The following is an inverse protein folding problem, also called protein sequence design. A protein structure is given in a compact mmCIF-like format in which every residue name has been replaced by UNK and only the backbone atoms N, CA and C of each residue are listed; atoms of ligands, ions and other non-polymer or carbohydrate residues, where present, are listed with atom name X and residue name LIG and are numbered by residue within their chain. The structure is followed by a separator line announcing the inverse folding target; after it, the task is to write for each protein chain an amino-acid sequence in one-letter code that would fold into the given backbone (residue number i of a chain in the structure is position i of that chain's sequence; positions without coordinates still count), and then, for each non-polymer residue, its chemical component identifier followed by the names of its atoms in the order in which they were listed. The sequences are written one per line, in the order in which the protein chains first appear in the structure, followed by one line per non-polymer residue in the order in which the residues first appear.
data_IF_176029944340
#
_entry.id   IF_176029944340
#
_cell.length_a   1.000
_cell.length_b   1.000
_cell.length_c   1.000
_cell.angle_alpha   90.00
_cell.angle_beta   90.00
_cell.angle_gamma   90.00
#
_symmetry.space_group_name_H-M   'P 1'
#
loop_
_entity.id
_entity.type
_entity.pdbx_description
1 polymer ?
#
# COMPACT_ATOMS: atom_id res chain seq x y z
N UNK A 1 66.42 -50.22 -27.41
CA UNK A 1 64.87 -49.84 -26.49
C UNK A 1 64.71 -48.73 -25.96
N UNK A 2 63.91 -47.94 -26.63
CA UNK A 2 63.26 -46.72 -25.92
C UNK A 2 62.10 -46.56 -25.65
N UNK A 3 61.48 -46.75 -24.66
CA UNK A 3 60.23 -46.43 -24.47
C UNK A 3 59.78 -44.86 -23.72
N UNK A 4 59.30 -44.72 -25.02
CA UNK A 4 58.29 -43.42 -24.67
C UNK A 4 57.29 -42.93 -23.67
N UNK A 5 56.72 -42.36 -22.72
CA UNK A 5 55.83 -42.39 -21.82
C UNK A 5 54.89 -41.35 -22.60
N UNK A 6 53.31 -41.24 -22.49
CA UNK A 6 52.80 -40.34 -23.17
C UNK A 6 51.96 -40.11 -22.11
N UNK A 7 52.49 -38.95 -21.20
CA UNK A 7 51.52 -38.01 -20.70
C UNK A 7 50.39 -37.65 -20.72
N UNK A 8 48.93 -38.11 -20.27
CA UNK A 8 47.56 -37.97 -20.87
C UNK A 8 47.57 -36.25 -19.80
N UNK A 9 47.39 -35.28 -20.53
CA UNK A 9 47.31 -33.81 -19.62
C UNK A 9 45.70 -33.84 -19.84
N UNK A 10 44.92 -33.63 -18.62
CA UNK A 10 43.62 -34.03 -18.24
C UNK A 10 42.84 -32.65 -18.29
N UNK A 11 42.26 -32.06 -19.46
CA UNK A 11 41.56 -30.94 -19.39
C UNK A 11 40.25 -30.59 -18.10
N UNK A 12 40.08 -30.46 -17.43
CA UNK A 12 39.24 -30.02 -16.18
C UNK A 12 38.36 -29.01 -17.16
N UNK A 13 37.25 -29.45 -17.18
CA UNK A 13 35.89 -28.76 -17.47
C UNK A 13 35.46 -27.79 -16.42
N UNK A 14 36.04 -26.67 -16.02
CA UNK A 14 35.30 -26.01 -15.05
C UNK A 14 33.76 -25.30 -15.71
N UNK A 15 33.19 -26.54 -15.37
CA UNK A 15 31.56 -25.89 -15.16
C UNK A 15 31.30 -24.14 -14.33
N UNK A 16 31.50 -23.21 -15.54
CA UNK A 16 31.22 -22.25 -15.08
C UNK A 16 29.05 -22.19 -14.88
N UNK A 17 29.06 -22.39 -13.34
CA UNK A 17 27.26 -22.43 -13.07
C UNK A 17 27.31 -20.20 -13.25
N UNK A 18 26.72 -20.28 -14.48
CA UNK A 18 25.95 -19.25 -14.48
C UNK A 18 24.79 -19.40 -13.40
N UNK A 19 24.63 -18.79 -12.30
CA UNK A 19 23.35 -17.96 -11.99
C UNK A 19 22.99 -17.38 -12.05
N UNK A 20 22.15 -17.66 -12.62
CA UNK A 20 20.88 -16.30 -13.28
C UNK A 20 20.69 -15.96 -12.71
N UNK A 21 20.47 -14.17 -13.15
CA UNK A 21 20.46 -12.56 -12.59
C UNK A 21 18.96 -13.04 -11.53
N UNK A 22 19.12 -12.72 -10.31
CA UNK A 22 17.94 -12.70 -9.52
C UNK A 22 17.69 -11.53 -9.78
N UNK A 23 16.23 -11.60 -10.34
CA UNK A 23 15.60 -10.19 -10.62
C UNK A 23 14.64 -9.82 -9.53
N UNK A 24 15.29 -8.65 -9.01
CA UNK A 24 13.97 -8.36 -7.98
C UNK A 24 12.59 -7.86 -8.29
N UNK A 25 12.20 -8.49 -7.11
CA UNK A 25 10.47 -8.30 -7.02
C UNK A 25 10.30 -6.74 -7.03
N UNK A 26 9.86 -6.09 -7.38
CA UNK A 26 9.54 -4.38 -7.80
C UNK A 26 8.08 -4.29 -6.59
N UNK A 27 8.60 -3.67 -6.17
CA UNK A 27 7.38 -3.15 -4.91
C UNK A 27 7.21 -1.80 -5.06
N UNK A 28 6.13 -1.37 -5.26
CA UNK A 28 5.39 -0.25 -5.83
C UNK A 28 3.97 0.07 -4.38
N UNK A 29 4.07 1.64 -3.97
CA UNK A 29 3.19 2.12 -2.76
C UNK A 29 3.49 3.72 -3.31
N UNK A 30 2.24 3.86 -2.69
CA UNK A 30 1.85 5.18 -2.53
C UNK A 30 2.16 6.23 -0.98
N UNK A 31 2.15 7.56 -0.86
CA UNK A 31 2.21 7.95 0.77
C UNK A 31 0.90 7.73 1.72
N UNK A 32 1.00 6.79 2.17
CA UNK A 32 -0.07 6.15 2.99
C UNK A 32 0.27 5.85 4.63
N UNK A 33 0.80 6.49 5.56
CA UNK A 33 0.98 6.38 6.67
C UNK A 33 0.22 6.03 7.49
N UNK A 34 0.07 5.26 8.12
CA UNK A 34 1.13 4.73 9.05
C UNK A 34 1.58 3.40 8.41
N UNK A 35 0.69 3.06 6.97
CA UNK A 35 1.21 1.64 6.31
C UNK A 35 2.92 1.73 5.85
N UNK A 36 2.83 2.98 4.91
CA UNK A 36 3.60 3.03 4.07
C UNK A 36 4.07 5.04 3.95
N UNK A 37 5.14 5.05 3.92
CA UNK A 37 5.37 6.49 3.81
C UNK A 37 7.23 7.22 3.98
N UNK A 38 7.32 7.91 3.33
CA UNK A 38 8.99 8.62 3.55
C UNK A 38 9.12 9.42 4.65
N UNK A 39 9.89 9.11 5.79
CA UNK A 39 10.34 9.74 6.64
C UNK A 39 11.44 10.17 6.50
N UNK A 40 12.52 11.31 6.70
CA UNK A 40 14.28 11.65 6.38
C UNK A 40 14.51 11.00 5.31
N UNK A 41 14.31 10.85 4.22
CA UNK A 41 14.13 10.05 3.05
C UNK A 41 14.70 8.71 2.76
N UNK A 42 13.58 8.29 4.44
CA UNK A 42 13.66 6.65 4.19
C UNK A 42 12.17 6.16 4.37
N UNK A 43 12.08 5.49 3.22
CA UNK A 43 10.65 4.93 2.86
C UNK A 43 10.50 4.03 4.49
N UNK A 44 9.36 4.01 4.94
CA UNK A 44 9.18 3.59 6.73
C UNK A 44 7.74 3.10 6.56
N UNK A 45 7.51 2.66 7.74
CA UNK A 45 5.74 2.26 7.74
C UNK A 45 5.37 0.91 8.29
N UNK A 46 4.64 0.79 8.78
CA UNK A 46 4.18 -0.77 9.31
C UNK A 46 4.26 -1.80 8.28
N UNK A 47 3.00 -1.33 7.35
CA UNK A 47 3.47 -2.39 5.67
C UNK A 47 4.46 -2.52 5.36
N UNK A 48 5.46 -1.08 5.02
CA UNK A 48 6.28 -1.44 4.24
C UNK A 48 7.71 -2.41 5.46
N UNK A 49 7.43 -2.15 6.45
CA UNK A 49 8.81 -3.73 7.68
C UNK A 49 7.78 -4.77 7.46
N UNK A 50 6.34 -5.00 7.50
CA UNK A 50 6.14 -6.26 7.38
C UNK A 50 6.54 -7.13 6.13
N UNK A 51 6.44 -5.95 4.58
CA UNK A 51 7.27 -6.82 3.73
C UNK A 51 8.46 -6.74 3.36
N UNK A 52 9.25 -6.12 4.21
CA UNK A 52 11.08 -6.36 4.05
C UNK A 52 10.69 -7.19 4.76
N UNK A 53 10.60 -7.44 6.09
CA UNK A 53 10.69 -8.65 6.24
C UNK A 53 10.43 -10.57 5.72
N UNK A 54 8.91 -9.98 5.02
CA UNK A 54 8.72 -11.38 4.52
C UNK A 54 9.66 -11.32 3.28
N UNK A 55 10.33 -10.45 2.51
CA UNK A 55 11.11 -10.15 1.38
C UNK A 55 12.68 -11.26 2.23
N UNK A 56 12.94 -10.45 3.28
CA UNK A 56 14.03 -11.47 4.09
C UNK A 56 13.79 -12.88 4.57
N UNK A 57 12.47 -13.00 4.75
CA UNK A 57 12.39 -14.72 4.99
C UNK A 57 12.26 -15.37 3.73
N UNK A 58 11.87 -14.94 2.63
CA UNK A 58 12.28 -15.48 1.39
C UNK A 58 13.12 -15.05 0.69
N UNK A 59 13.95 -14.90 1.18
CA UNK A 59 15.24 -14.65 0.26
C UNK A 59 15.13 -14.01 -0.96
N UNK A 60 14.18 -13.08 -1.08
CA UNK A 60 13.88 -12.40 -2.40
C UNK A 60 14.42 -11.12 -2.53
N UNK A 61 15.15 -10.42 -3.32
CA UNK A 61 15.56 -8.86 -3.08
C UNK A 61 14.57 -8.48 -3.84
N UNK A 62 14.27 -7.41 -2.80
CA UNK A 62 12.79 -6.26 -3.15
C UNK A 62 13.81 -4.75 -3.70
N UNK A 63 13.12 -4.25 -4.47
CA UNK A 63 13.45 -3.24 -5.04
C UNK A 63 11.81 -2.15 -4.95
N UNK A 64 11.73 -1.25 -4.03
CA UNK A 64 10.55 -0.24 -2.99
C UNK A 64 10.72 1.13 -4.31
N UNK A 65 9.83 1.53 -5.00
CA UNK A 65 9.24 2.63 -5.67
C UNK A 65 7.97 3.03 -5.14
N UNK A 66 8.27 4.64 -4.49
CA UNK A 66 6.92 4.95 -3.91
C UNK A 66 6.24 5.89 -5.14
N UNK A 67 5.04 5.96 -5.41
CA UNK A 67 4.48 6.72 -6.43
C UNK A 67 3.18 7.57 -6.49
N UNK A 68 2.47 8.18 -6.98
CA UNK A 68 0.55 8.22 -6.91
C UNK A 68 0.05 7.17 -7.32
N UNK A 69 -1.18 6.90 -6.27
CA UNK A 69 -1.74 5.41 -6.33
C UNK A 69 -2.22 4.94 -7.68
N UNK A 70 -2.80 5.91 -8.58
CA UNK A 70 -3.06 5.38 -9.63
C UNK A 70 -2.24 4.92 -10.53
N UNK A 71 -0.64 5.22 -10.66
CA UNK A 71 0.24 5.18 -11.29
C UNK A 71 1.26 3.64 -11.06
N UNK A 72 0.79 3.45 -9.75
CA UNK A 72 1.09 2.23 -8.63
C UNK A 72 0.69 1.15 -9.06
N UNK A 73 -0.95 1.42 -9.18
CA UNK A 73 -1.92 0.45 -9.34
C UNK A 73 -1.94 -0.06 -11.08
N UNK A 74 -1.89 1.08 -11.76
CA UNK A 74 -1.61 0.68 -13.36
C UNK A 74 -0.42 -0.16 -13.63
N UNK A 75 0.89 0.16 -12.83
CA UNK A 75 2.35 -0.27 -13.22
C UNK A 75 2.20 -1.96 -12.96
N UNK A 76 1.52 -2.53 -11.44
CA UNK A 76 1.64 -3.38 -10.68
C UNK A 76 0.62 -4.44 -11.67
N UNK A 77 -0.38 -4.01 -12.20
CA UNK A 77 -1.05 -4.74 -13.22
C UNK A 77 -0.36 -5.34 -14.30
N UNK A 78 0.25 -4.14 -15.10
CA UNK A 78 0.76 -4.38 -16.27
C UNK A 78 2.43 -4.74 -16.43
N UNK A 79 3.21 -5.16 -15.28
CA UNK A 79 4.65 -5.13 -15.13
C UNK A 79 5.11 -6.89 -14.95
N UNK A 80 5.72 -7.28 -14.85
CA UNK A 80 6.02 -8.63 -14.57
C UNK A 80 6.86 -8.41 -13.24
N UNK A 81 7.05 -9.20 -12.36
CA UNK A 81 7.51 -9.26 -10.70
C UNK A 81 7.36 -8.13 -10.07
N UNK A 82 6.02 -7.69 -10.18
CA UNK A 82 5.78 -6.34 -9.74
C UNK A 82 4.46 -6.51 -8.88
N UNK A 83 4.60 -5.79 -7.35
CA UNK A 83 3.45 -6.06 -6.51
C UNK A 83 3.20 -4.53 -5.93
N UNK A 84 2.39 -4.12 -5.62
CA UNK A 84 1.75 -3.09 -4.99
C UNK A 84 1.03 -3.41 -3.98
N UNK A 85 1.61 -2.82 -2.47
CA UNK A 85 1.47 -3.22 -1.12
C UNK A 85 0.44 -2.15 -0.19
N UNK A 86 0.28 -2.78 0.92
CA UNK A 86 -1.29 -2.02 1.78
C UNK A 86 -2.26 -1.78 0.59
N UNK A 87 -2.84 -2.78 -0.13
CA UNK A 87 -3.64 -2.72 -1.30
C UNK A 87 -4.76 -3.78 -0.59
N UNK A 88 -6.31 -2.53 -0.16
CA UNK A 88 -7.63 -3.40 -0.02
C UNK A 88 -7.73 -3.97 -1.12
N UNK A 89 -8.20 -5.40 -0.46
CA UNK A 89 -8.53 -6.67 -1.71
C UNK A 89 -10.25 -6.54 -1.65
N UNK A 90 -10.67 -5.28 -2.73
CA UNK A 90 -11.87 -5.11 -2.97
C UNK A 90 -12.62 -6.23 -4.49
N UNK A 91 -13.62 -6.88 -4.44
CA UNK A 91 -14.65 -7.63 -5.39
C UNK A 91 -14.34 -7.28 -6.58
N UNK A 92 -13.85 -5.54 -6.70
CA UNK A 92 -13.75 -5.24 -8.30
C UNK A 92 -12.42 -5.48 -8.97
N UNK A 93 -11.76 -5.70 -7.82
CA UNK A 93 -10.00 -5.73 -8.10
C UNK A 93 -9.38 -7.25 -8.31
N UNK A 94 -10.27 -8.62 -7.63
CA UNK A 94 -10.37 -9.60 -7.08
C UNK A 94 -9.49 -10.27 -8.64
N UNK A 95 -10.06 -10.31 -9.47
CA UNK A 95 -9.45 -11.19 -10.53
C UNK A 95 -8.43 -10.12 -11.36
N UNK A 96 -7.80 -8.60 -10.66
CA UNK A 96 -6.82 -7.75 -11.36
C UNK A 96 -5.37 -8.55 -11.04
N UNK A 97 -5.39 -9.18 -9.59
CA UNK A 97 -4.08 -9.67 -9.01
C UNK A 97 -3.60 -10.81 -8.28
N UNK A 98 -2.87 -11.08 -8.41
CA UNK A 98 -2.28 -12.19 -7.07
C UNK A 98 -2.45 -11.68 -5.81
N UNK A 99 -3.14 -12.26 -4.65
CA UNK A 99 -3.36 -11.65 -3.51
C UNK A 99 -1.96 -12.47 -2.38
N UNK A 100 -1.49 -11.35 -1.93
CA UNK A 100 -0.24 -12.10 -0.19
C UNK A 100 -1.01 -11.66 0.61
N UNK A 101 -1.44 -12.14 1.78
CA UNK A 101 -1.82 -11.05 2.95
C UNK A 101 -2.90 -11.79 3.55
N UNK A 102 -3.46 -11.38 4.49
CA UNK A 102 -3.44 -9.40 4.85
C UNK A 102 -2.23 -9.13 5.71
N UNK A 103 -1.45 -8.50 5.34
CA UNK A 103 -0.10 -7.60 5.65
C UNK A 103 -0.76 -6.41 6.83
N UNK A 104 -2.15 -5.96 6.99
CA UNK A 104 -2.20 -4.97 7.79
C UNK A 104 -3.18 -4.30 7.56
N UNK A 105 -4.15 -3.85 8.51
CA UNK A 105 -4.91 -3.54 8.90
C UNK A 105 -5.68 -2.12 8.64
N UNK A 106 -6.50 -0.74 7.99
CA UNK A 106 -6.45 0.14 8.14
C UNK A 106 -7.92 0.93 8.19
N UNK A 107 -8.12 1.20 9.32
CA UNK A 107 -8.85 2.14 9.70
C UNK A 107 -9.77 3.00 9.07
N UNK A 108 -11.15 2.92 8.40
CA UNK A 108 -11.07 4.37 7.58
C UNK A 108 -12.09 5.17 8.07
N UNK A 109 -12.29 6.93 8.19
CA UNK A 109 -12.97 7.37 8.92
C UNK A 109 -13.26 8.75 7.67
N UNK A 110 -14.68 9.35 8.42
CA UNK A 110 -14.88 10.18 8.10
C UNK A 110 -14.29 11.26 8.32
N UNK A 111 -14.30 12.81 8.30
CA UNK A 111 -13.74 13.91 8.97
C UNK A 111 -14.12 15.26 7.91
N UNK A 112 -14.08 16.04 8.85
CA UNK A 112 -14.42 17.56 8.77
C UNK A 112 -13.73 18.48 9.61
N UNK A 113 -13.72 19.58 9.18
CA UNK A 113 -13.11 20.53 10.22
C UNK A 113 -13.97 20.76 11.47
N UNK A 114 -13.05 20.86 12.77
CA UNK A 114 -14.05 21.28 13.93
C UNK A 114 -14.83 21.57 13.87
N UNK A 115 -15.26 23.44 13.24
CA UNK A 115 -16.24 24.36 13.20
C UNK A 115 -17.56 23.33 12.63
N UNK A 116 -17.48 22.09 11.68
CA UNK A 116 -18.36 21.60 11.18
C UNK A 116 -19.77 21.19 12.77
N UNK A 117 -20.98 21.80 12.16
CA UNK A 117 -22.25 21.44 13.10
C UNK A 117 -22.70 19.97 12.65
N UNK A 118 -23.05 20.08 11.57
CA UNK A 118 -24.21 18.64 11.42
C UNK A 118 -23.53 17.71 11.84
N UNK A 119 -24.74 16.44 12.31
CA UNK A 119 -24.37 15.50 12.95
C UNK A 119 -24.43 14.26 12.11
N UNK A 120 -23.58 13.52 11.66
CA UNK A 120 -23.20 12.47 10.78
C UNK A 120 -23.18 10.88 11.64
N UNK A 121 -24.55 10.48 11.35
CA UNK A 121 -24.32 8.95 12.13
C UNK A 121 -24.17 8.27 11.20
N UNK A 122 -24.36 7.99 9.79
CA UNK A 122 -24.08 7.20 8.82
C UNK A 122 -23.90 7.75 7.88
N UNK A 123 -23.31 6.41 6.51
CA UNK A 123 -23.02 7.53 5.41
C UNK A 123 -24.35 8.03 4.65
N UNK A 124 -25.68 7.55 5.06
CA UNK A 124 -26.75 8.13 4.25
C UNK A 124 -26.58 9.61 4.70
N UNK A 125 -26.28 9.53 5.93
CA UNK A 125 -26.39 11.83 6.19
C UNK A 125 -25.40 12.41 5.62
N UNK A 126 -23.98 11.44 5.31
CA UNK A 126 -23.26 12.14 4.86
C UNK A 126 -23.23 12.54 3.18
N UNK A 127 -24.47 11.88 2.41
CA UNK A 127 -24.67 12.19 0.84
C UNK A 127 -24.98 13.71 0.51
N UNK A 128 -25.69 14.38 1.64
CA UNK A 128 -26.11 15.99 1.10
C UNK A 128 -24.45 16.58 0.70
N UNK A 129 -23.04 16.20 1.88
CA UNK A 129 -22.27 16.69 1.61
C UNK A 129 -20.78 16.41 0.52
N UNK A 130 -20.33 17.30 0.26
CA UNK A 130 -19.67 17.29 -0.91
C UNK A 130 -18.06 16.12 -0.19
N UNK A 131 -17.90 14.76 -0.49
CA UNK A 131 -16.97 14.29 0.26
C UNK A 131 -15.16 14.22 -0.47
N UNK A 132 -14.38 14.77 0.12
CA UNK A 132 -12.88 14.52 -1.28
C UNK A 132 -12.85 13.27 -0.60
N UNK A 133 -11.96 13.08 -1.22
CA UNK A 133 -11.27 11.34 -2.16
C UNK A 133 -9.98 11.46 -2.66
N UNK A 134 -9.62 9.56 -2.94
CA UNK A 134 -8.70 9.51 -3.95
C UNK A 134 -9.18 8.85 -5.01
N UNK A 135 -8.94 9.48 -6.23
CA UNK A 135 -8.83 8.51 -7.67
C UNK A 135 -8.74 6.98 -7.71
N UNK A 136 -9.37 6.35 -7.94
CA UNK A 136 -9.40 4.65 -7.93
C UNK A 136 -9.17 4.12 -6.38
N UNK A 137 -8.50 5.09 -5.34
CA UNK A 137 -8.97 4.22 -4.08
C UNK A 137 -10.11 3.71 -3.60
N UNK A 138 -9.42 2.87 -2.41
CA UNK A 138 -10.21 1.66 -1.77
C UNK A 138 -11.88 2.54 -1.23
N UNK A 139 -11.02 3.34 -0.49
CA UNK A 139 -12.00 4.35 -0.10
C UNK A 139 -13.11 4.84 -0.59
N UNK A 140 -12.57 5.51 -1.63
CA UNK A 140 -13.27 6.74 -2.53
C UNK A 140 -14.32 5.56 -3.47
N UNK A 141 -13.69 4.37 -3.83
CA UNK A 141 -14.95 3.32 -4.43
C UNK A 141 -15.83 2.52 -3.81
N UNK A 142 -15.50 2.46 -2.43
CA UNK A 142 -16.32 1.81 -1.07
C UNK A 142 -17.93 3.08 -1.17
N UNK A 143 -17.07 4.38 -0.91
CA UNK A 143 -18.49 5.38 -0.81
C UNK A 143 -19.29 5.44 -1.97
N UNK A 144 -18.48 5.41 -3.01
CA UNK A 144 -19.35 5.55 -4.60
C UNK A 144 -20.77 3.52 -4.59
N UNK A 145 -20.00 2.64 -3.77
CA UNK A 145 -20.65 1.70 -3.78
C UNK A 145 -21.78 1.75 -2.89
N UNK A 146 -21.78 2.43 -1.83
CA UNK A 146 -22.46 3.06 -0.90
C UNK A 146 -23.51 3.64 -1.50
N UNK A 147 -23.43 4.07 -2.56
CA UNK A 147 -24.44 5.37 -3.22
C UNK A 147 -24.54 6.64 -2.61
N UNK A 148 -22.56 7.13 -2.19
CA UNK A 148 -22.44 8.27 -2.30
C UNK A 148 -21.94 9.06 -3.81
N UNK A 149 -22.94 9.96 -4.32
CA UNK A 149 -22.46 10.20 -5.55
C UNK A 149 -21.85 11.83 -5.18
N UNK A 150 -21.71 12.46 -4.28
CA UNK A 150 -20.80 14.13 -4.32
C UNK A 150 -19.62 13.63 -3.65
N UNK A 151 -18.45 13.21 -4.94
CA UNK A 151 -17.62 12.89 -4.34
C UNK A 151 -16.48 14.05 -5.35
N UNK A 152 -15.38 14.69 -4.27
CA UNK A 152 -14.51 15.38 -5.40
C UNK A 152 -13.41 14.57 -5.52
N UNK A 153 -12.67 14.14 -6.47
CA UNK A 153 -11.55 13.67 -6.12
C UNK A 153 -10.33 13.72 -6.46
N UNK A 154 -9.70 13.33 -6.01
CA UNK A 154 -7.85 13.92 -6.03
C UNK A 154 -6.82 13.09 -6.31
N UNK A 155 -5.70 13.67 -7.09
CA UNK A 155 -4.65 12.30 -7.22
C UNK A 155 -3.49 11.57 -6.09
N UNK A 156 -4.27 12.83 -5.14
CA UNK A 156 -3.28 12.37 -3.60
C UNK A 156 -4.01 12.87 -2.69
N UNK A 157 -4.25 11.94 -1.26
CA UNK A 157 -4.95 12.26 -0.22
C UNK A 157 -4.16 13.73 0.36
N UNK A 158 -3.17 14.27 0.47
CA UNK A 158 -2.80 15.43 0.71
C UNK A 158 -3.30 16.73 0.05
N UNK A 159 -4.08 16.68 -0.31
CA UNK A 159 -4.93 17.52 -1.31
C UNK A 159 -6.04 17.75 -0.64
N UNK A 160 -6.79 17.08 0.02
CA UNK A 160 -8.12 17.02 0.19
C UNK A 160 -8.17 17.77 1.66
N UNK A 161 -7.23 18.13 2.54
CA UNK A 161 -7.17 18.90 3.64
C UNK A 161 -7.37 20.00 3.25
N UNK A 162 -6.87 20.73 2.26
CA UNK A 162 -7.13 22.10 1.92
C UNK A 162 -8.39 22.73 1.38
N UNK A 163 -9.05 21.62 0.74
CA UNK A 163 -10.17 21.58 0.00
C UNK A 163 -11.30 21.89 1.29
N UNK A 164 -11.36 21.66 2.66
CA UNK A 164 -11.96 21.89 3.04
C UNK A 164 -11.58 23.22 3.85
N UNK A 165 -11.34 24.02 3.41
CA UNK A 165 -11.11 25.59 4.20
C UNK A 165 -11.78 26.68 2.92
N UNK A 166 -11.33 26.09 1.38
CA UNK A 166 -12.16 26.86 0.41
C UNK A 166 -13.40 27.44 0.76
N UNK A 167 -13.63 28.36 -0.04
CA UNK A 167 -14.64 29.20 -0.13
C UNK A 167 -15.55 28.26 -1.07
N UNK A 168 -16.73 27.82 -0.88
CA UNK A 168 -18.26 27.33 -2.05
C UNK A 168 -17.91 28.02 -3.47
N UNK A 169 -17.17 29.04 -3.77
CA UNK A 169 -17.32 29.49 -4.72
C UNK A 169 -16.00 29.33 -5.32
N UNK A 170 -15.30 28.66 -5.48
CA UNK A 170 -14.22 28.22 -5.68
C UNK A 170 -14.52 26.54 -6.56
N UNK A 171 -15.65 26.03 -6.37
CA UNK A 171 -15.83 24.70 -7.00
C UNK A 171 -15.28 24.08 -6.62
N UNK A 172 -14.27 23.91 -6.14
CA UNK A 172 -13.65 22.06 -5.33
C UNK A 172 -13.41 22.56 -3.63
N UNK A 173 -13.89 23.06 -3.57
CA UNK A 173 -14.47 22.92 -1.84
C UNK A 173 -15.28 21.37 -1.61
N UNK A 174 -14.81 21.11 -0.12
CA UNK A 174 -15.38 19.50 0.37
C UNK A 174 -15.74 20.39 1.42
N UNK A 175 -16.86 19.70 1.76
CA UNK A 175 -17.16 19.77 3.50
C UNK A 175 -16.87 18.29 4.45
N UNK A 176 -16.78 17.60 3.93
CA UNK A 176 -16.03 16.30 4.62
C UNK A 176 -14.85 15.27 3.68
N UNK A 177 -14.12 14.23 4.74
CA UNK A 177 -13.20 14.09 3.85
C UNK A 177 -12.87 12.69 4.21
N UNK A 178 -12.57 11.26 3.52
CA UNK A 178 -12.53 10.12 4.15
C UNK A 178 -11.23 9.71 3.56
N UNK A 179 -10.65 9.24 4.75
CA UNK A 179 -9.03 8.94 4.69
C UNK A 179 -8.73 7.79 5.76
N UNK A 180 -7.38 7.39 6.19
CA UNK A 180 -7.26 6.56 6.99
C UNK A 180 -7.42 7.17 8.51
N UNK A 181 -8.31 6.68 9.49
CA UNK A 181 -8.28 7.14 10.36
C UNK A 181 -6.36 7.56 11.57
N UNK A 182 -5.65 6.26 11.35
CA UNK A 182 -4.35 7.04 11.77
C UNK A 182 -3.81 8.30 11.12
N UNK A 183 -4.04 9.09 10.07
CA UNK A 183 -3.67 9.85 8.47
C UNK A 183 -4.13 11.28 9.25
N UNK A 184 -5.34 11.33 9.80
CA UNK A 184 -6.23 12.40 9.16
C UNK A 184 -5.33 13.91 9.82
N UNK A 185 -5.43 13.58 11.07
CA UNK A 185 -4.53 14.80 12.08
C UNK A 185 -3.23 15.25 11.17
N UNK A 186 -2.16 14.16 10.94
CA UNK A 186 -0.78 14.46 10.63
C UNK A 186 -0.94 15.09 9.06
N UNK A 187 -1.57 14.40 8.04
CA UNK A 187 -1.82 14.78 6.86
C UNK A 187 -2.64 16.38 6.76
N UNK A 188 -3.83 16.56 7.60
CA UNK A 188 -4.63 18.14 7.80
C UNK A 188 -3.34 19.25 7.99
N UNK A 189 -2.45 18.41 9.21
CA UNK A 189 -1.45 19.35 9.58
C UNK A 189 -0.12 19.80 8.52
N UNK A 190 0.05 18.74 8.32
CA UNK A 190 1.37 18.92 6.82
C UNK A 190 0.54 19.78 5.70
N UNK A 191 -0.94 19.59 5.47
CA UNK A 191 -1.27 20.47 4.61
C UNK A 191 -1.51 21.86 4.77
N UNK A 192 -1.31 22.42 6.52
CA UNK A 192 -1.78 23.55 7.20
C UNK A 192 -3.42 23.92 7.30
N UNK A 193 -3.84 22.89 7.42
CA UNK A 193 -5.55 23.16 7.73
C UNK A 193 -5.82 22.95 8.61
N UNK A 194 -6.68 23.63 9.15
CA UNK A 194 -7.52 23.86 10.88
C UNK A 194 -7.57 22.73 10.80
N UNK A 195 -7.52 22.70 12.48
CA UNK A 195 -8.39 21.19 12.70
C UNK A 195 -9.50 20.53 12.25
N UNK A 196 -9.28 19.14 11.92
CA UNK A 196 -10.61 18.50 11.89
C UNK A 196 -10.47 17.43 12.80
N UNK A 197 -12.03 16.51 13.34
CA UNK A 197 -12.13 15.74 13.74
C UNK A 197 -12.72 14.75 12.91
N UNK A 198 -12.60 13.58 13.73
CA UNK A 198 -13.97 11.99 13.12
C UNK A 198 -14.89 12.45 13.19
N UNK A 199 -15.80 12.78 12.18
CA UNK A 199 -17.88 12.67 11.98
C UNK A 199 -18.49 11.43 12.21
N UNK A 200 -17.70 10.18 11.55
CA UNK A 200 -17.85 9.15 11.08
C UNK A 200 -16.82 7.95 10.96
N UNK A 201 -16.94 6.84 12.25
CA UNK A 201 -16.19 5.83 11.63
C UNK A 201 -16.47 4.68 10.42
N UNK A 202 -16.10 4.56 9.41
CA UNK A 202 -16.55 3.67 8.25
C UNK A 202 -16.71 2.08 8.82
N UNK A 203 -15.49 2.07 8.18
CA UNK A 203 -14.82 0.28 8.36
C UNK A 203 -13.78 0.19 8.66
N UNK A 204 -13.09 -0.87 8.93
CA UNK A 204 -11.80 -1.90 9.09
C UNK A 204 -11.57 -2.04 8.28
N UNK A 205 -10.66 -2.26 7.38
CA UNK A 205 -10.20 -2.96 5.97
C UNK A 205 -8.95 -3.26 6.11
N UNK A 206 -8.59 -5.04 5.78
CA UNK A 206 -7.45 -5.86 5.46
C UNK A 206 -6.51 -5.27 4.19
N UNK A 207 -5.46 -4.70 4.57
CA UNK A 207 -4.43 -4.70 3.43
C UNK A 207 -3.72 -5.59 2.72
N UNK A 208 -3.59 -6.05 1.73
CA UNK A 208 -2.73 -7.13 0.75
C UNK A 208 -1.71 -6.41 0.31
N UNK A 209 -0.53 -7.76 -0.10
CA UNK A 209 0.73 -7.37 -1.38
C UNK A 209 -0.57 -7.60 -2.28
N UNK A 210 -0.79 -7.01 -3.17
CA UNK A 210 -1.11 -7.10 -4.72
C UNK A 210 -0.58 -7.51 -5.70
N UNK A 211 -0.37 -8.42 -6.61
CA UNK A 211 0.89 -8.92 -7.40
C UNK A 211 0.49 -8.90 -8.63
N UNK A 212 1.11 -8.44 -9.92
CA UNK A 212 1.14 -8.94 -10.98
C UNK A 212 0.48 -9.91 -11.17
N UNK A 213 -0.59 -10.27 -12.26
CA UNK A 213 -0.95 -11.57 -12.70
C UNK A 213 0.33 -12.57 -13.14
N UNK A 214 1.54 -11.68 -13.72
CA UNK A 214 2.73 -12.33 -13.97
C UNK A 214 3.62 -12.49 -13.11
N UNK A 215 3.57 -12.30 -12.36
CA UNK A 215 4.29 -12.66 -10.94
C UNK A 215 4.27 -14.14 -10.74
N UNK A 216 5.68 -14.60 -10.52
CA UNK A 216 5.82 -16.06 -10.71
C UNK A 216 5.04 -17.01 -9.42
N UNK A 217 4.13 -17.92 -9.84
CA UNK A 217 3.94 -18.25 -8.55
C UNK A 217 4.95 -18.88 -6.92
N UNK A 218 5.78 -19.59 -7.60
CA UNK A 218 7.07 -19.65 -6.74
C UNK A 218 7.50 -18.43 -5.45
N UNK A 219 7.36 -17.00 -6.15
CA UNK A 219 7.80 -15.96 -5.53
C UNK A 219 6.46 -15.52 -4.71
N UNK A 220 5.30 -15.63 -5.13
CA UNK A 220 3.53 -15.55 -4.44
C UNK A 220 3.74 -16.53 -3.13
N UNK A 221 4.61 -18.09 -3.48
CA UNK A 221 4.33 -19.07 -2.66
C UNK A 221 5.11 -18.64 -1.37
N UNK A 222 6.78 -18.54 -1.40
CA UNK A 222 7.68 -18.32 -0.63
C UNK A 222 7.48 -17.06 0.42
N UNK A 223 6.52 -15.69 -0.26
CA UNK A 223 6.43 -14.43 0.54
C UNK A 223 4.85 -14.63 1.39
N UNK A 224 3.95 -15.82 0.60
CA UNK A 224 2.34 -16.19 1.69
C UNK A 224 3.33 -16.80 3.09
N UNK A 225 4.50 -17.98 2.67
CA UNK A 225 5.09 -18.80 3.54
C UNK A 225 5.70 -18.19 4.70
N UNK A 226 6.75 -16.81 4.10
CA UNK A 226 7.46 -16.11 4.92
C UNK A 226 6.32 -15.14 5.84
N UNK A 227 5.64 -14.51 5.52
CA UNK A 227 4.21 -14.18 6.42
C UNK A 227 4.02 -15.14 6.96
N UNK A 228 3.30 -16.20 7.03
CA UNK A 228 2.64 -16.92 8.31
C UNK A 228 4.05 -17.55 9.28
N UNK A 229 4.98 -17.47 8.78
CA UNK A 229 5.97 -17.57 9.53
C UNK A 229 6.55 -16.51 10.66
N UNK A 230 5.84 -15.12 9.90
CA UNK A 230 6.38 -14.17 11.19
C UNK A 230 5.28 -14.17 11.88
N UNK A 231 3.54 -14.73 11.47
CA UNK A 231 2.85 -14.50 12.49
C UNK A 231 2.71 -15.66 13.49
N UNK A 232 2.84 -16.85 13.01
CA UNK A 232 3.56 -17.63 14.36
C UNK A 232 4.67 -17.62 14.95
N UNK A 233 5.62 -16.43 14.70
CA UNK A 233 6.84 -16.49 15.44
C UNK A 233 6.54 -15.37 16.32
N UNK A 234 5.32 -14.33 16.24
CA UNK A 234 5.27 -13.44 16.86
C UNK A 234 5.86 -12.00 16.40
N UNK A 235 6.91 -11.97 14.92
CA UNK A 235 7.21 -11.29 14.67
C UNK A 235 7.00 -9.87 14.08
N UNK A 236 5.43 -10.49 13.43
CA UNK A 236 4.30 -9.65 12.78
C UNK A 236 3.88 -9.21 13.55
N UNK A 237 3.68 -9.09 15.31
CA UNK A 237 2.75 -8.42 16.09
C UNK A 237 3.37 -7.63 16.15
N UNK A 238 5.01 -8.03 16.67
CA UNK A 238 5.95 -6.83 17.14
C UNK A 238 6.08 -5.67 16.28
N UNK A 239 5.95 -5.93 14.95
CA UNK A 239 6.52 -4.88 13.83
C UNK A 239 4.63 -4.06 14.25
N UNK A 240 3.57 -4.72 13.88
CA UNK A 240 2.11 -3.91 14.41
C UNK A 240 2.68 -3.17 15.47
N UNK A 241 2.70 -3.38 16.79
CA UNK A 241 2.61 -2.22 18.08
C UNK A 241 3.19 -1.90 18.06
N UNK A 242 4.43 -1.82 17.24
CA UNK A 242 5.55 -0.57 17.17
C UNK A 242 5.05 0.73 16.53
N UNK A 243 3.96 0.37 16.10
CA UNK A 243 3.45 1.70 15.22
C UNK A 243 2.27 2.12 16.22
N UNK A 244 1.28 1.23 16.67
CA UNK A 244 0.40 1.38 17.38
C UNK A 244 0.81 2.47 18.89
N UNK A 245 1.96 2.62 19.00
CA UNK A 245 2.93 3.51 20.07
C UNK A 245 3.22 4.80 20.22
N UNK A 246 3.34 4.87 18.75
CA UNK A 246 3.83 5.76 18.10
C UNK A 246 2.61 6.64 17.78
#
# INVERSE_FOLDING_TARGET
MRTSNLSAAGVGLMSLLLCPPVLALKLLTEENPPLNYTENNKLTGMGTDVVREMGKRAKIKLDFEVMPWNRAYEKAQADKETCLYSTARLGNRENAFKWVGPIAVNKWGIYALDGFKPKIASLKDARPYRIGGVERDAKTEFLKQQGVTNIVEEKTDRLNPSKLTLNRKEGQKIDLWITSMAEAKRVAAQAKAPGVKLVLPVREEESYLACSPRTAPATLKALAAALESMQKDGSYDKIVKSYESR
#
